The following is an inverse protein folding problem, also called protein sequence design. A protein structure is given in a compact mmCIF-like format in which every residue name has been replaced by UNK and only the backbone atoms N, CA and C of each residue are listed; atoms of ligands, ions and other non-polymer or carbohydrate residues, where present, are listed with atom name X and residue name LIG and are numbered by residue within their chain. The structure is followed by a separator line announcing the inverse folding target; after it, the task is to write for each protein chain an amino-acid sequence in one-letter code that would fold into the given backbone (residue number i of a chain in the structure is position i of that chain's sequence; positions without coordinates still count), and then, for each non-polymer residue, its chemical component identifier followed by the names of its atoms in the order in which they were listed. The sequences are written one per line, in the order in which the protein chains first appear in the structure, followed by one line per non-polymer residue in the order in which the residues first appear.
data_IF_733493285773
#
_entry.id   IF_733493285773
#
_cell.length_a   1.000
_cell.length_b   1.000
_cell.length_c   1.000
_cell.angle_alpha   90.00
_cell.angle_beta   90.00
_cell.angle_gamma   90.00
#
_symmetry.space_group_name_H-M   'P 1'
#
loop_
_entity.id
_entity.type
_entity.pdbx_description
1 polymer ?
#
# COMPACT_ATOMS: atom_id res chain seq x y z
N UNK A 1 -2.55 -16.12 -13.05
CA UNK A 1 -4.02 -15.15 -12.47
C UNK A 1 -3.81 -16.06 -10.73
N UNK A 2 -4.12 -14.64 -9.84
CA UNK A 2 -4.25 -15.32 -8.40
C UNK A 2 -5.20 -14.49 -7.53
N UNK A 3 -5.99 -15.25 -6.76
CA UNK A 3 -7.39 -15.12 -6.23
C UNK A 3 -6.78 -15.15 -4.91
N UNK A 4 -7.45 -14.09 -3.92
CA UNK A 4 -7.05 -14.47 -2.06
C UNK A 4 -8.40 -13.68 -1.79
N UNK A 5 -8.58 -14.30 -0.30
CA UNK A 5 -9.75 -13.86 0.40
C UNK A 5 -9.39 -14.73 2.11
N UNK A 6 -10.10 -14.33 3.07
CA UNK A 6 -9.47 -14.48 4.58
C UNK A 6 -10.93 -14.90 5.08
N UNK A 7 -10.60 -16.20 5.86
CA UNK A 7 -12.30 -16.79 6.38
C UNK A 7 -11.44 -17.47 7.68
N UNK A 8 -12.02 -17.30 8.78
CA UNK A 8 -11.58 -16.85 9.96
C UNK A 8 -9.89 -17.30 10.47
N UNK A 9 -8.83 -16.09 9.79
CA UNK A 9 -7.63 -16.13 10.53
C UNK A 9 -7.03 -17.62 9.64
N UNK A 10 -7.46 -17.82 8.51
CA UNK A 10 -7.24 -18.46 7.46
C UNK A 10 -6.96 -17.79 6.27
N UNK A 11 -6.25 -17.80 5.10
CA UNK A 11 -5.88 -17.08 4.13
C UNK A 11 -5.78 -18.25 2.83
N UNK A 12 -6.98 -17.92 2.34
CA UNK A 12 -7.40 -18.83 1.14
C UNK A 12 -6.30 -18.24 -0.15
N UNK A 13 -5.26 -19.01 -0.93
CA UNK A 13 -5.31 -18.82 -2.38
C UNK A 13 -5.66 -19.35 -3.34
N UNK A 14 -5.89 -19.26 -4.47
CA UNK A 14 -6.22 -19.67 -5.58
C UNK A 14 -5.38 -19.21 -6.68
N UNK A 15 -4.88 -20.03 -6.87
CA UNK A 15 -3.55 -19.81 -8.41
C UNK A 15 -4.23 -20.65 -9.66
N UNK A 16 -4.65 -19.92 -10.82
CA UNK A 16 -4.31 -20.75 -11.73
C UNK A 16 -3.16 -20.15 -12.69
N UNK A 17 -3.47 -21.17 -13.83
CA UNK A 17 -1.91 -21.31 -15.26
C UNK A 17 -3.06 -20.95 -16.52
N UNK A 18 -4.51 -21.43 -16.14
CA UNK A 18 -4.47 -21.77 -17.90
C UNK A 18 -5.63 -20.70 -17.76
N UNK A 19 -5.80 -18.94 -17.49
CA UNK A 19 -7.25 -18.78 -17.54
C UNK A 19 -8.12 -18.56 -16.68
N UNK A 20 -8.37 -19.52 -15.42
CA UNK A 20 -8.95 -20.05 -14.35
C UNK A 20 -9.78 -21.10 -14.89
N UNK A 21 -9.41 -21.95 -15.67
CA UNK A 21 -9.83 -23.31 -16.45
C UNK A 21 -9.76 -24.51 -14.78
N UNK A 22 -8.49 -24.58 -14.66
CA UNK A 22 -7.84 -25.34 -13.24
C UNK A 22 -7.21 -24.16 -12.44
N UNK A 23 -8.11 -24.89 -10.97
CA UNK A 23 -7.44 -23.35 -10.17
C UNK A 23 -6.77 -24.62 -8.48
N UNK A 24 -5.70 -24.25 -8.33
CA UNK A 24 -4.62 -25.25 -7.04
C UNK A 24 -5.31 -23.63 -5.83
N UNK A 25 -5.59 -24.78 -4.87
CA UNK A 25 -5.96 -24.17 -3.50
C UNK A 25 -4.84 -24.21 -2.75
N UNK A 26 -4.73 -23.00 -2.00
CA UNK A 26 -3.90 -22.94 -1.11
C UNK A 26 -4.25 -22.44 0.05
N UNK A 27 -3.80 -22.82 1.37
CA UNK A 27 -4.47 -22.37 2.30
C UNK A 27 -3.11 -22.43 3.55
N UNK A 28 -3.39 -21.05 4.63
CA UNK A 28 -2.14 -20.74 5.36
C UNK A 28 -2.81 -19.80 6.55
N UNK A 29 -2.59 -20.47 7.58
CA UNK A 29 -2.97 -19.58 8.82
C UNK A 29 -2.10 -18.59 9.07
N UNK A 30 -2.92 -17.27 8.89
CA UNK A 30 -2.79 -15.94 9.20
C UNK A 30 -2.43 -15.72 10.20
N UNK A 31 -3.51 -15.95 11.54
CA UNK A 31 -3.26 -16.12 12.78
C UNK A 31 -3.72 -14.12 12.61
N UNK A 32 -2.56 -13.37 13.83
CA UNK A 32 -3.19 -12.36 13.93
C UNK A 32 -2.67 -10.98 12.77
N UNK A 33 -1.94 -11.72 11.85
CA UNK A 33 -1.66 -10.79 10.86
C UNK A 33 -2.77 -10.68 9.87
N UNK A 34 -3.72 -10.63 10.15
CA UNK A 34 -5.26 -9.67 9.10
C UNK A 34 -6.01 -10.40 8.94
N UNK A 35 -7.32 -9.65 9.16
CA UNK A 35 -8.92 -10.11 8.93
C UNK A 35 -9.46 -9.82 7.14
N UNK A 36 -8.95 -8.76 6.96
CA UNK A 36 -8.75 -8.22 5.43
C UNK A 36 -7.80 -8.65 4.56
N UNK A 37 -7.79 -8.47 3.13
CA UNK A 37 -7.17 -8.29 2.25
C UNK A 37 -7.50 -7.16 2.19
N UNK A 38 -6.11 -6.05 1.78
CA UNK A 38 -6.18 -4.53 0.82
C UNK A 38 -5.53 -4.88 -0.31
N UNK A 39 -4.26 -5.04 -0.23
CA UNK A 39 -3.89 -5.58 -1.76
C UNK A 39 -2.95 -6.95 -1.75
N UNK A 40 -3.27 -7.68 -3.06
CA UNK A 40 -2.58 -9.30 -3.56
C UNK A 40 -1.57 -8.70 -4.54
N UNK A 41 -0.44 -9.23 -4.19
CA UNK A 41 0.59 -8.60 -5.81
C UNK A 41 1.95 -9.66 -6.13
N UNK A 42 1.84 -10.56 -7.20
CA UNK A 42 2.65 -11.49 -7.33
C UNK A 42 4.00 -10.47 -8.12
N UNK A 43 4.80 -10.59 -8.29
CA UNK A 43 6.06 -9.90 -8.86
C UNK A 43 6.55 -10.79 -10.10
N UNK A 44 6.84 -12.36 -9.02
CA UNK A 44 6.82 -13.32 -10.09
C UNK A 44 5.87 -14.55 -9.66
N UNK A 45 5.89 -15.82 -10.56
CA UNK A 45 5.23 -16.78 -10.24
C UNK A 45 5.58 -17.49 -8.57
N UNK A 46 6.38 -16.87 -8.03
CA UNK A 46 7.28 -17.76 -6.66
C UNK A 46 6.70 -16.23 -6.12
N UNK A 47 7.39 -15.08 -6.22
CA UNK A 47 7.82 -14.14 -5.30
C UNK A 47 6.26 -13.26 -5.14
N UNK A 48 5.35 -13.14 -4.20
CA UNK A 48 4.51 -12.27 -3.54
C UNK A 48 4.28 -11.61 -2.58
N UNK A 49 3.04 -10.30 -2.46
CA UNK A 49 3.09 -10.08 -1.32
C UNK A 49 1.31 -9.73 -1.21
N UNK A 50 1.43 -9.93 0.34
CA UNK A 50 -0.24 -9.31 0.91
C UNK A 50 -0.02 -8.22 1.84
N UNK A 51 -0.45 -7.42 1.65
CA UNK A 51 -1.07 -6.20 2.71
C UNK A 51 -2.40 -6.72 3.03
N UNK A 52 -2.57 -6.84 4.30
CA UNK A 52 -3.84 -7.42 4.67
C UNK A 52 -4.15 -5.86 5.92
N UNK A 53 -5.05 -6.10 6.59
CA UNK A 53 -5.44 -5.03 7.81
C UNK A 53 -6.13 -5.64 8.60
N UNK A 54 -6.19 -5.10 9.96
CA UNK A 54 -6.92 -5.63 10.97
C UNK A 54 -7.10 -4.76 11.94
N UNK A 55 -8.90 -4.91 12.16
CA UNK A 55 -9.28 -3.66 12.85
C UNK A 55 -9.28 -3.47 14.77
N UNK A 56 -8.61 -2.75 14.97
CA UNK A 56 -8.55 -2.29 16.88
C UNK A 56 -9.29 -1.90 17.05
N UNK A 57 -9.10 -1.26 18.73
CA UNK A 57 -10.09 -0.04 18.96
C UNK A 57 -9.58 1.28 18.52
N UNK A 58 -10.58 1.82 17.21
CA UNK A 58 -10.45 2.92 16.76
C UNK A 58 -8.94 2.99 15.86
N UNK A 59 -8.31 1.65 15.41
CA UNK A 59 -7.12 2.13 14.58
C UNK A 59 -7.17 0.70 13.72
N UNK A 60 -6.48 0.98 12.83
CA UNK A 60 -6.13 -0.61 11.60
C UNK A 60 -4.41 -0.41 11.85
N UNK A 61 -4.55 -1.45 12.14
CA UNK A 61 -3.30 -2.49 11.91
C UNK A 61 -3.10 -2.93 10.20
N UNK A 62 -1.77 -2.48 10.04
CA UNK A 62 -1.29 -3.58 8.12
C UNK A 62 -0.47 -4.10 8.46
N UNK A 63 -0.44 -5.14 8.07
CA UNK A 63 0.54 -5.83 8.15
C UNK A 63 1.18 -6.41 6.69
N UNK A 64 1.94 -6.69 6.10
CA UNK A 64 3.12 -7.08 5.27
C UNK A 64 3.67 -8.52 5.17
N UNK A 65 3.21 -9.25 4.39
CA UNK A 65 3.10 -10.70 4.17
C UNK A 65 4.28 -11.29 2.73
N UNK A 66 4.80 -11.78 2.98
CA UNK A 66 5.94 -12.10 1.63
C UNK A 66 5.50 -13.51 1.85
N UNK A 67 5.50 -14.39 0.23
CA UNK A 67 5.83 -15.45 0.18
C UNK A 67 7.18 -15.72 -1.17
N UNK A 68 7.39 -16.53 -1.02
CA UNK A 68 8.49 -16.69 -1.99
C UNK A 68 8.44 -18.24 -2.66
N UNK A 69 7.32 -18.77 -2.62
CA UNK A 69 6.73 -20.20 -2.42
C UNK A 69 5.76 -19.62 -3.92
N UNK A 70 5.30 -19.28 -3.98
CA UNK A 70 4.10 -19.24 -5.12
C UNK A 70 2.73 -18.87 -4.13
N UNK A 71 2.84 -18.67 -3.02
CA UNK A 71 1.60 -18.46 -2.05
C UNK A 71 1.26 -19.48 -1.15
N UNK A 72 2.60 -20.54 -1.01
CA UNK A 72 1.77 -21.63 -0.47
C UNK A 72 2.31 -21.55 1.05
N UNK A 73 2.87 -20.70 1.38
CA UNK A 73 3.57 -20.13 2.62
C UNK A 73 4.01 -18.53 2.42
N UNK A 74 3.35 -17.78 3.92
CA UNK A 74 3.78 -16.72 4.27
C UNK A 74 4.27 -16.29 5.38
N UNK A 75 5.23 -14.87 5.28
CA UNK A 75 6.20 -14.52 6.20
C UNK A 75 5.25 -13.09 6.90
N UNK A 76 5.04 -12.31 8.03
CA UNK A 76 5.53 -11.28 7.98
C UNK A 76 6.74 -10.73 7.60
N UNK A 77 6.79 -9.58 6.95
CA UNK A 77 8.25 -8.67 6.51
C UNK A 77 8.03 -7.52 7.43
N UNK A 78 7.12 -7.03 7.52
CA UNK A 78 6.91 -5.28 7.84
C UNK A 78 6.78 -4.94 8.92
N UNK A 79 8.10 -5.27 10.02
CA UNK A 79 7.71 -5.11 11.38
C UNK A 79 8.81 -3.58 11.28
N UNK A 80 7.90 -2.71 11.85
CA UNK A 80 7.92 -1.21 12.35
C UNK A 80 8.65 -1.19 13.58
N UNK A 81 9.86 -1.23 14.00
CA UNK A 81 10.96 -1.33 15.19
C UNK A 81 10.33 0.15 15.94
N UNK A 82 9.66 -0.26 17.42
CA UNK A 82 9.58 0.26 18.12
C UNK A 82 8.24 0.93 18.01
N UNK A 83 6.91 0.76 19.18
CA UNK A 83 6.54 0.89 19.82
C UNK A 83 5.27 -0.18 19.86
N UNK A 84 5.30 -1.12 20.72
CA UNK A 84 4.38 -1.87 21.37
C UNK A 84 3.68 -2.75 20.19
N UNK A 85 3.85 -3.08 18.74
CA UNK A 85 3.19 -3.79 18.61
C UNK A 85 3.99 -3.84 16.80
N UNK A 86 3.79 -5.01 16.21
CA UNK A 86 4.39 -5.85 14.73
C UNK A 86 4.12 -4.87 13.67
N UNK A 87 3.43 -4.09 13.00
CA UNK A 87 2.81 -3.43 11.81
C UNK A 87 2.56 -2.14 12.20
N UNK A 88 1.88 -1.49 10.58
CA UNK A 88 2.14 -0.25 10.50
C UNK A 88 0.53 0.08 10.62
N UNK A 89 0.95 1.55 11.70
CA UNK A 89 -0.32 1.92 12.32
C UNK A 89 -0.89 2.91 11.10
N UNK A 90 -2.61 3.12 10.84
CA UNK A 90 -3.21 3.77 10.99
C UNK A 90 -4.65 4.24 11.19
N UNK A 91 -5.08 5.16 10.98
CA UNK A 91 -6.24 6.19 11.55
C UNK A 91 -7.12 5.64 10.73
N UNK A 92 -6.60 5.38 9.20
CA UNK A 92 -8.09 5.03 7.97
C UNK A 92 -7.73 3.71 7.45
N UNK A 93 -9.14 3.68 6.46
CA UNK A 93 -9.37 2.26 6.16
C UNK A 93 -8.70 2.03 4.80
N UNK A 94 -7.68 2.48 4.15
CA UNK A 94 -7.55 2.83 3.12
C UNK A 94 -6.02 3.09 2.79
N UNK A 95 -5.74 1.46 2.44
CA UNK A 95 -3.79 1.36 2.11
C UNK A 95 -4.30 0.77 0.64
N UNK A 96 -2.81 0.80 0.24
CA UNK A 96 -2.35 0.35 -1.57
C UNK A 96 -1.09 0.15 -1.35
N UNK A 97 -0.10 -0.76 -2.45
CA UNK A 97 1.11 -1.38 -2.16
C UNK A 97 1.04 -1.93 -3.76
N UNK A 98 2.38 -1.45 -4.06
CA UNK A 98 3.15 -1.63 -5.84
C UNK A 98 4.26 -2.47 -5.20
N UNK A 99 4.67 -3.22 -5.37
CA UNK A 99 5.95 -3.85 -5.50
C UNK A 99 6.83 -4.18 -7.25
N UNK A 100 7.73 -3.42 -7.41
CA UNK A 100 8.37 -3.30 -8.64
C UNK A 100 9.02 -4.75 -9.07
N UNK A 101 9.83 -4.94 -8.22
CA UNK A 101 10.78 -6.32 -8.26
C UNK A 101 10.60 -6.82 -6.60
N UNK A 102 11.68 -7.85 -6.77
CA UNK A 102 11.80 -8.76 -4.44
C UNK A 102 12.24 -7.65 -3.57
N UNK A 103 12.47 -6.52 -4.27
CA UNK A 103 13.30 -5.70 -3.35
C UNK A 103 12.90 -4.27 -3.31
N UNK A 104 12.30 -3.65 -3.67
CA UNK A 104 11.47 -2.00 -4.30
C UNK A 104 10.13 -2.52 -4.28
N UNK A 105 9.77 -1.32 -3.65
CA UNK A 105 8.34 -1.59 -2.65
C UNK A 105 7.66 0.26 -2.52
N UNK A 106 6.61 -0.11 -2.43
CA UNK A 106 5.73 1.46 -1.80
C UNK A 106 4.52 0.52 -0.95
N UNK A 107 4.60 1.37 -0.07
CA UNK A 107 3.12 1.36 0.68
C UNK A 107 2.65 2.64 1.18
N UNK A 108 1.11 2.60 0.54
CA UNK A 108 0.53 4.09 0.81
C UNK A 108 -0.53 3.86 1.88
N UNK A 109 -0.68 4.53 2.92
CA UNK A 109 -1.98 4.33 3.61
C UNK A 109 -2.86 5.71 3.76
N UNK A 110 -3.62 5.69 3.68
CA UNK A 110 -4.65 7.20 3.86
C UNK A 110 -4.08 7.73 5.00
N UNK A 111 -4.47 9.30 5.55
CA UNK A 111 -4.28 9.80 6.56
C UNK A 111 -5.49 10.96 6.69
N UNK A 112 -6.62 10.45 8.03
CA UNK A 112 -7.28 11.14 8.36
C UNK A 112 -7.33 12.20 8.98
N UNK A 113 -5.81 12.52 8.99
CA UNK A 113 -5.41 13.78 10.13
C UNK A 113 -5.08 14.74 9.21
N UNK A 114 -4.90 14.88 7.46
CA UNK A 114 -4.36 16.30 6.52
C UNK A 114 -4.31 15.70 5.29
N UNK A 115 -4.02 16.08 4.32
CA UNK A 115 -4.15 15.72 2.61
C UNK A 115 -3.32 15.31 2.18
N UNK A 116 -1.75 14.81 2.84
CA UNK A 116 -0.86 13.82 2.78
C UNK A 116 -0.86 12.43 3.32
N UNK A 117 -1.13 11.65 2.36
CA UNK A 117 -0.79 9.96 2.49
C UNK A 117 0.28 9.54 3.59
N UNK A 118 0.13 9.06 4.45
CA UNK A 118 1.63 8.17 4.99
C UNK A 118 2.26 7.13 3.91
N UNK A 119 3.34 7.68 3.15
CA UNK A 119 3.62 7.10 2.35
C UNK A 119 5.13 6.44 2.72
N UNK A 120 5.54 5.15 2.14
CA UNK A 120 6.59 4.46 3.04
C UNK A 120 7.42 3.48 1.76
N UNK A 121 8.25 3.90 1.65
CA UNK A 121 9.13 3.01 0.22
C UNK A 121 10.07 2.06 1.06
N UNK A 122 10.53 0.74 0.66
CA UNK A 122 11.18 -0.30 0.87
C UNK A 122 12.13 -0.77 -0.24
N UNK A 123 13.66 -1.08 -0.26
CA UNK A 123 13.88 -1.57 -1.02
C UNK A 123 15.02 -2.64 -0.41
N UNK A 124 14.14 -3.35 0.33
CA UNK A 124 15.29 -4.89 0.58
C UNK A 124 13.49 -5.49 0.46
N UNK A 125 12.87 -5.45 0.14
CA UNK A 125 11.52 -6.55 0.47
C UNK A 125 10.33 -6.20 1.20
N UNK A 126 10.15 -5.40 1.94
CA UNK A 126 9.44 -4.90 2.90
C UNK A 126 10.13 -5.34 4.14
N UNK A 127 11.10 -5.29 4.59
CA UNK A 127 12.24 -6.46 5.93
C UNK A 127 12.18 -4.38 6.29
N UNK A 128 12.79 -3.30 6.01
CA UNK A 128 12.56 -1.99 6.40
C UNK A 128 12.20 -1.12 5.14
N UNK A 129 11.75 0.04 6.01
CA UNK A 129 10.41 0.92 5.19
C UNK A 129 11.30 2.17 5.77
N UNK A 130 11.33 3.45 4.57
CA UNK A 130 11.42 4.42 5.24
C UNK A 130 10.22 5.51 4.69
N UNK A 131 10.15 6.53 5.33
CA UNK A 131 9.35 7.54 5.26
C UNK A 131 9.48 8.24 4.03
N UNK A 132 8.16 8.82 3.23
CA UNK A 132 8.63 9.78 2.18
C UNK A 132 7.63 11.01 2.42
N UNK A 133 8.27 12.04 2.52
CA UNK A 133 7.45 13.04 3.32
C UNK A 133 6.96 14.43 1.21
N UNK A 134 5.98 14.29 1.91
CA UNK A 134 5.67 14.71 0.40
C UNK A 134 4.61 16.58 0.85
N UNK A 135 5.44 17.58 0.35
CA UNK A 135 4.86 19.05 0.29
C UNK A 135 3.73 19.25 0.07
N UNK A 136 2.33 18.73 0.59
CA UNK A 136 1.28 19.52 -0.21
C UNK A 136 1.25 21.08 0.15
N UNK A 137 0.64 22.24 -0.98
CA UNK A 137 0.56 23.37 -0.83
C UNK A 137 -0.38 23.82 0.20
N UNK A 138 -0.03 24.57 1.08
CA UNK A 138 -0.94 24.93 2.11
C UNK A 138 -2.35 25.64 1.70
N UNK A 139 -3.00 26.21 0.83
CA UNK A 139 -4.18 25.99 0.00
C UNK A 139 -5.09 24.87 0.34
N UNK A 140 -4.40 23.51 -0.02
CA UNK A 140 -4.83 22.34 0.52
C UNK A 140 -4.82 21.90 1.71
N UNK A 141 -4.45 22.34 2.67
CA UNK A 141 -4.18 22.14 4.55
C UNK A 141 -5.63 21.64 5.24
N UNK A 142 -6.90 21.93 4.23
CA UNK A 142 -8.68 21.83 4.86
C UNK A 142 -8.94 20.69 3.35
N UNK A 143 -7.82 20.25 2.81
CA UNK A 143 -8.23 19.12 2.07
C UNK A 143 -8.16 17.95 2.87
N UNK A 144 -9.14 16.42 2.07
CA UNK A 144 -8.55 15.12 2.79
C UNK A 144 -8.71 14.57 1.51
N UNK A 145 -7.41 13.08 1.60
CA UNK A 145 -7.14 12.37 0.57
C UNK A 145 -8.54 11.35 0.35
N UNK A 146 -8.99 11.23 -0.81
CA UNK A 146 -10.15 10.62 -0.99
C UNK A 146 -9.23 8.81 -1.46
N UNK A 147 -8.08 9.00 -1.58
CA UNK A 147 -7.58 7.37 -1.81
C UNK A 147 -6.20 7.72 -1.63
N UNK A 148 -5.60 5.90 -1.02
CA UNK A 148 -3.83 6.13 -0.76
C UNK A 148 -3.84 5.08 -2.44
N UNK A 149 -2.78 6.09 -3.06
CA UNK A 149 -2.27 6.04 -4.39
C UNK A 149 -0.86 5.54 -4.24
N UNK A 150 -0.34 4.48 -4.93
CA UNK A 150 0.98 3.84 -5.09
C UNK A 150 1.98 4.85 -6.30
N UNK A 151 3.35 4.80 -5.85
CA UNK A 151 3.90 5.67 -7.12
C UNK A 151 3.81 4.81 -8.28
N UNK A 152 3.96 5.46 -9.45
CA UNK A 152 3.89 4.58 -11.06
C UNK A 152 5.18 4.99 -11.51
N UNK A 153 5.94 4.33 -12.01
CA UNK A 153 7.17 4.64 -12.76
C UNK A 153 7.47 4.41 -14.23
N UNK A 154 7.74 5.28 -15.09
CA UNK A 154 8.27 5.30 -16.25
C UNK A 154 9.62 4.29 -16.67
N UNK A 155 10.18 4.24 -15.50
CA UNK A 155 11.73 3.54 -15.56
C UNK A 155 12.43 4.04 -13.80
N UNK A 156 13.83 3.50 -14.06
CA UNK A 156 14.38 3.50 -12.58
C UNK A 156 14.29 5.16 -12.01
N UNK A 157 14.39 5.86 -12.55
CA UNK A 157 14.57 7.64 -12.35
C UNK A 157 12.91 7.87 -11.97
N UNK A 158 12.23 7.95 -13.44
CA UNK A 158 11.22 9.19 -13.52
C UNK A 158 9.92 8.20 -13.16
N UNK A 159 9.21 8.78 -12.34
CA UNK A 159 7.88 8.64 -11.79
C UNK A 159 6.85 9.22 -11.47
N UNK A 160 5.55 9.25 -11.13
CA UNK A 160 4.71 9.98 -10.86
C UNK A 160 3.94 9.23 -9.65
N UNK A 161 3.30 10.37 -8.50
CA UNK A 161 2.13 10.23 -7.67
C UNK A 161 1.01 11.07 -7.46
N UNK A 162 -0.01 10.83 -7.80
CA UNK A 162 -1.27 11.50 -8.38
C UNK A 162 -1.94 11.08 -7.03
N UNK A 163 -2.36 12.15 -6.45
CA UNK A 163 -3.39 12.33 -5.33
C UNK A 163 -4.22 13.20 -5.86
N UNK A 164 -5.55 12.24 -5.21
CA UNK A 164 -6.70 13.12 -5.22
C UNK A 164 -7.28 13.64 -4.08
N UNK A 165 -7.76 14.57 -3.82
CA UNK A 165 -7.95 15.83 -2.76
C UNK A 165 -9.97 16.24 -2.64
N UNK A 166 -10.37 16.27 -1.82
CA UNK A 166 -11.60 16.84 -1.81
C UNK A 166 -11.50 18.29 -0.59
N UNK A 167 -11.88 18.93 -1.09
CA UNK A 167 -11.85 20.08 0.09
C UNK A 167 -12.79 21.19 -0.39
N UNK A 168 -12.91 22.77 0.04
CA UNK A 168 -13.63 23.42 -0.22
C UNK A 168 -12.74 24.20 -1.53
N UNK A 169 -13.41 24.36 -2.04
CA UNK A 169 -13.50 25.63 -3.57
C UNK A 169 -13.39 27.49 -2.79
N UNK A 170 -13.14 27.78 -3.44
CA UNK A 170 -13.44 29.51 -3.37
C UNK A 170 -14.84 29.71 -2.85
N UNK A 171 -15.98 29.43 -3.43
CA UNK A 171 -17.28 29.19 -2.92
C UNK A 171 -17.36 28.44 -1.96
N UNK A 172 -16.86 28.11 -0.95
CA UNK A 172 -16.58 27.15 0.13
C UNK A 172 -17.44 25.74 -0.59
N UNK A 173 -17.52 25.54 -1.16
CA UNK A 173 -18.26 23.87 -2.01
C UNK A 173 -17.19 22.82 -2.07
N UNK A 174 -17.64 21.15 -1.72
CA UNK A 174 -16.33 20.50 -1.57
C UNK A 174 -16.41 20.29 -3.57
N UNK A 175 -14.86 20.53 -3.19
CA UNK A 175 -14.54 20.10 -5.20
C UNK A 175 -13.08 19.30 -4.93
N UNK A 176 -13.07 18.36 -6.36
CA UNK A 176 -12.09 17.44 -5.98
C UNK A 176 -10.61 18.62 -6.77
N UNK A 177 -9.95 18.38 -6.42
CA UNK A 177 -8.61 18.58 -6.64
C UNK A 177 -7.47 17.61 -6.81
N UNK A 178 -6.81 17.35 -8.32
CA UNK A 178 -5.45 16.54 -8.38
C UNK A 178 -4.11 17.04 -8.24
N UNK A 179 -3.26 16.36 -7.36
CA UNK A 179 -1.96 17.01 -7.25
C UNK A 179 -1.35 15.75 -8.00
N UNK A 180 -0.40 16.11 -8.73
CA UNK A 180 0.61 15.44 -9.74
C UNK A 180 1.91 15.17 -9.12
N UNK A 181 3.03 14.79 -8.37
CA UNK A 181 3.91 14.50 -7.92
C UNK A 181 4.83 14.10 -9.26
N UNK A 182 6.06 14.28 -9.44
CA UNK A 182 7.42 13.60 -10.40
C UNK A 182 7.98 13.61 -9.83
N UNK A 183 8.76 12.49 -9.78
CA UNK A 183 10.02 12.37 -9.19
C UNK A 183 10.98 12.25 -11.15
N UNK A 184 12.54 11.96 -10.47
CA UNK A 184 13.31 12.02 -11.10
C UNK A 184 14.66 11.20 -10.36
N UNK A 185 14.15 11.00 -9.46
CA UNK A 185 15.32 10.07 -8.59
C UNK A 185 15.39 8.77 -8.17
N UNK A 186 14.24 8.04 -8.28
CA UNK A 186 13.88 6.96 -8.47
C UNK A 186 12.94 7.02 -6.88
N UNK A 187 12.25 8.30 -6.74
CA UNK A 187 11.46 7.99 -6.21
C UNK A 187 12.15 8.33 -4.32
N UNK A 188 13.29 8.79 -4.15
CA UNK A 188 13.90 9.53 -3.49
C UNK A 188 13.45 10.83 -2.30
N UNK A 189 12.91 11.78 -3.90
CA UNK A 189 12.51 13.16 -3.42
C UNK A 189 11.24 12.82 -4.68
N UNK A 190 10.07 14.06 -4.45
CA UNK A 190 8.90 14.32 -4.92
C UNK A 190 8.67 15.86 -5.14
N UNK A 191 8.01 16.15 -6.59
CA UNK A 191 8.22 17.81 -6.79
C UNK A 191 6.54 18.04 -7.11
N UNK A 192 5.95 18.65 -6.65
CA UNK A 192 4.94 19.15 -7.02
C UNK A 192 4.56 19.68 -8.78
N UNK A 193 4.01 19.02 -9.35
CA UNK A 193 4.29 19.47 -10.76
C UNK A 193 3.32 20.80 -10.83
N UNK A 194 4.23 22.15 -11.17
CA UNK A 194 3.12 22.97 -11.36
C UNK A 194 2.37 23.29 -12.92
N UNK A 195 1.38 23.54 -12.49
CA UNK A 195 0.82 23.95 -14.01
C UNK A 195 1.02 25.09 -14.63
#
# INVERSE_FOLDING_TARGET
MWIAWIVPQTLHILKTKDGGLHWDIFKFEIGKYGEAISVLQFVTPEEGWILTTMNGAGMQINYLLKTNDGGKRWENVNITGKKNYDGIYSAADRSNMKFYNKNNGWISISNNLGPAPLLFRTTDGGKSWSKIELSVPEIYKNCYLSSANVPVFADNKQGKLILELYGPNKDNKLEKHILVYETIDGGNTWRLRKN
#
